data_IF_211145856039
#
_entry.id   IF_211145856039
#
_cell.length_a   1.000
_cell.length_b   1.000
_cell.length_c   1.000
_cell.angle_alpha   90.00
_cell.angle_beta   90.00
_cell.angle_gamma   90.00
#
_symmetry.space_group_name_H-M   'P 1'
#
loop_
_entity.id
_entity.type
_entity.pdbx_description
1 polymer ?
#
# COMPACT_ATOMS: atom_id res chain seq x y z
N UNK A 1 -11.89 14.40 21.33
CA UNK A 1 -11.55 14.80 20.22
C UNK A 1 -10.25 13.42 20.19
N UNK A 2 -9.06 13.65 20.64
CA UNK A 2 -7.92 12.65 20.72
C UNK A 2 -8.85 11.39 20.92
N UNK A 3 -9.67 10.75 22.02
CA UNK A 3 -9.93 9.58 22.36
C UNK A 3 -10.96 9.01 21.21
N UNK A 4 -11.64 10.03 20.18
CA UNK A 4 -12.82 9.90 19.38
C UNK A 4 -11.75 9.33 17.97
N UNK A 5 -10.25 9.82 18.11
CA UNK A 5 -9.66 9.40 16.70
C UNK A 5 -9.03 8.26 17.05
N UNK A 6 -8.71 7.94 18.10
CA UNK A 6 -7.99 6.79 18.48
C UNK A 6 -9.32 5.21 18.44
N UNK A 7 -10.39 5.72 18.77
CA UNK A 7 -11.59 4.46 18.80
C UNK A 7 -11.97 4.76 17.00
N UNK A 8 -11.83 5.47 16.47
CA UNK A 8 -12.19 5.43 14.99
C UNK A 8 -11.28 4.71 14.37
N UNK A 9 -9.74 4.71 14.67
CA UNK A 9 -8.88 4.28 14.17
C UNK A 9 -9.18 2.81 14.41
N UNK A 10 -9.42 2.60 15.63
CA UNK A 10 -9.96 0.62 16.36
C UNK A 10 -10.91 0.49 15.51
N UNK A 11 -12.06 0.88 15.62
CA UNK A 11 -13.21 0.52 14.61
C UNK A 11 -13.55 0.46 13.43
N UNK A 12 -14.53 -0.59 13.13
CA UNK A 12 -14.52 -1.90 11.96
C UNK A 12 -15.16 -0.99 10.78
N UNK A 13 -15.45 0.43 11.20
CA UNK A 13 -15.65 1.55 9.93
C UNK A 13 -14.86 2.39 8.82
N UNK A 14 -14.39 1.72 7.82
CA UNK A 14 -13.52 2.39 6.79
C UNK A 14 -13.61 4.38 6.75
N UNK A 15 -12.83 4.57 7.13
CA UNK A 15 -12.97 6.08 7.02
C UNK A 15 -12.12 6.46 5.75
N UNK A 16 -10.88 6.30 5.68
CA UNK A 16 -10.56 6.41 3.86
C UNK A 16 -10.15 4.90 3.64
N UNK A 17 -9.53 5.33 2.13
CA UNK A 17 -8.96 4.10 1.38
C UNK A 17 -7.38 4.28 1.32
N UNK A 18 -7.21 3.07 1.11
CA UNK A 18 -5.57 3.07 0.69
C UNK A 18 -5.37 1.98 -0.74
N UNK A 19 -4.71 2.68 -1.99
CA UNK A 19 -4.63 1.74 -3.09
C UNK A 19 -3.28 0.73 -2.97
N UNK A 20 -3.42 -0.23 -3.44
CA UNK A 20 -2.35 -1.18 -3.88
C UNK A 20 -2.21 -0.98 -5.16
N UNK A 21 -0.60 -1.18 -4.87
CA UNK A 21 -0.02 -1.00 -6.37
C UNK A 21 1.06 -1.81 -6.33
N UNK A 22 1.79 -2.74 -7.42
CA UNK A 22 2.81 -3.31 -8.44
C UNK A 22 3.64 -2.45 -9.00
N UNK A 23 4.80 -2.09 -7.77
CA UNK A 23 5.77 -1.07 -8.15
C UNK A 23 7.07 -2.04 -8.48
N UNK A 24 6.84 -2.76 -9.47
CA UNK A 24 8.11 -4.29 -9.51
C UNK A 24 9.42 -3.95 -9.02
N UNK A 25 10.14 -4.75 -8.26
CA UNK A 25 9.87 -5.75 -7.65
C UNK A 25 9.19 -5.55 -6.26
N UNK A 26 7.87 -4.56 -6.01
CA UNK A 26 8.05 -4.19 -4.76
C UNK A 26 5.75 -3.91 -4.92
N UNK A 27 5.03 -4.17 -3.55
CA UNK A 27 4.24 -4.17 -3.76
C UNK A 27 3.49 -3.01 -2.50
N UNK A 28 3.48 -1.52 -2.99
CA UNK A 28 3.36 -0.58 -2.65
C UNK A 28 1.83 -0.04 -2.34
N UNK A 29 1.58 0.76 -0.77
CA UNK A 29 0.38 1.74 -0.67
C UNK A 29 1.09 2.71 -1.30
N UNK A 30 -0.65 3.45 -1.98
CA UNK A 30 -0.76 4.64 -2.18
C UNK A 30 -1.94 5.26 -1.63
N UNK A 31 -1.85 6.30 -0.05
CA UNK A 31 -0.45 6.78 0.32
C UNK A 31 0.57 5.80 0.74
N UNK A 32 1.53 5.71 0.78
CA UNK A 32 2.96 4.88 1.69
C UNK A 32 2.40 4.70 3.06
N UNK A 33 2.42 3.86 3.40
CA UNK A 33 2.43 3.39 4.94
C UNK A 33 2.83 4.58 6.11
N UNK A 34 4.38 4.68 5.71
CA UNK A 34 4.83 6.47 6.42
C UNK A 34 4.06 7.82 5.99
N UNK A 35 3.48 7.35 4.82
CA UNK A 35 2.65 8.66 4.70
C UNK A 35 1.19 8.84 5.57
N UNK A 36 0.49 7.62 5.64
CA UNK A 36 -0.44 7.29 6.20
C UNK A 36 -0.53 8.16 7.64
N UNK A 37 0.90 7.39 8.40
CA UNK A 37 1.43 7.48 9.08
C UNK A 37 1.76 9.46 9.82
N UNK A 38 2.37 9.40 9.05
CA UNK A 38 2.44 11.45 9.15
C UNK A 38 1.40 12.37 9.03
N UNK A 39 0.32 11.89 8.32
CA UNK A 39 -1.02 12.56 7.95
C UNK A 39 -2.18 12.28 9.84
N UNK A 40 -1.64 11.03 9.97
CA UNK A 40 -2.57 10.77 11.12
C UNK A 40 -1.81 11.74 12.43
N UNK A 41 -0.53 11.43 12.55
CA UNK A 41 0.17 12.35 13.23
C UNK A 41 -0.25 13.90 12.99
N UNK A 42 0.28 14.26 12.14
CA UNK A 42 -0.18 15.65 11.61
C UNK A 42 -1.86 16.36 12.39
N UNK A 43 -3.27 15.27 12.03
CA UNK A 43 -4.19 15.34 12.83
C UNK A 43 -3.86 15.12 14.21
N UNK A 44 -3.37 14.43 14.47
CA UNK A 44 -3.26 14.57 16.10
C UNK A 44 -2.81 15.76 17.07
N UNK A 45 -1.76 16.55 15.93
CA UNK A 45 -1.00 17.77 16.66
C UNK A 45 -2.38 18.63 15.82
N UNK A 46 -2.83 18.75 14.97
CA UNK A 46 -3.87 20.08 14.14
C UNK A 46 -4.72 19.87 15.61
N UNK A 47 -5.23 18.11 16.13
CA UNK A 47 -6.19 18.48 17.31
C UNK A 47 -5.86 19.45 18.15
N UNK A 48 -4.43 19.66 18.69
CA UNK A 48 -3.79 20.19 19.68
C UNK A 48 -3.48 21.43 19.44
N UNK A 49 -3.24 22.00 18.45
CA UNK A 49 -3.12 23.46 18.01
C UNK A 49 -4.47 23.95 18.33
N UNK A 50 -5.52 23.32 17.73
CA UNK A 50 -6.45 24.05 18.04
C UNK A 50 -6.83 24.82 18.92
N UNK A 51 -6.11 24.39 20.26
CA UNK A 51 -5.86 24.47 21.80
C UNK A 51 -5.63 25.99 22.19
N UNK A 52 -4.77 26.72 20.96
CA UNK A 52 -4.27 27.90 20.81
C UNK A 52 -5.35 29.01 20.58
N UNK A 53 -6.57 28.45 20.64
CA UNK A 53 -7.64 29.78 20.27
C UNK A 53 -8.10 30.15 21.71
N UNK A 54 -7.80 28.87 22.54
CA UNK A 54 -8.52 29.52 23.88
C UNK A 54 -7.08 30.58 25.06
N UNK A 55 -7.40 31.61 24.40
CA UNK A 55 -6.37 32.41 25.34
C UNK A 55 -7.36 32.36 26.65
N UNK A 56 -5.70 32.69 27.47
CA UNK A 56 -6.09 32.79 29.09
C UNK A 56 -6.50 34.05 29.30
N UNK A 57 -6.84 34.32 30.69
CA UNK A 57 -7.32 35.45 30.84
C UNK A 57 -5.81 36.13 32.45
N UNK A 58 -5.87 37.77 32.46
CA UNK A 58 -4.63 38.41 32.83
C UNK A 58 -5.92 37.66 34.67
N UNK A 59 -4.13 37.30 35.12
CA UNK A 59 -4.48 36.50 36.39
C UNK A 59 -5.24 37.76 37.63
N UNK A 60 -6.36 37.33 37.91
CA UNK A 60 -7.51 37.79 38.76
C UNK A 60 -8.64 38.24 38.35
N UNK A 61 -8.45 39.18 36.74
CA UNK A 61 -9.00 39.54 35.92
C UNK A 61 -10.28 38.57 34.92
N UNK A 62 -11.28 39.21 34.36
CA UNK A 62 -11.52 38.93 33.08
C UNK A 62 -11.58 39.69 32.09
N UNK A 63 -10.08 39.57 31.54
CA UNK A 63 -9.64 40.51 30.18
C UNK A 63 -8.37 39.41 29.70
N UNK A 64 -8.81 39.27 28.14
CA UNK A 64 -8.20 38.31 27.65
C UNK A 64 -6.36 38.37 27.65
N UNK A 65 -5.82 37.98 27.66
CA UNK A 65 -4.10 38.15 27.24
C UNK A 65 -3.76 38.30 26.35
N UNK A 66 -3.79 40.03 25.53
CA UNK A 66 -3.22 40.92 24.29
C UNK A 66 -1.74 39.80 24.03
N UNK A 67 -1.48 39.69 22.56
CA UNK A 67 -0.53 38.74 21.84
C UNK A 67 0.73 39.79 22.33
N UNK A 68 1.82 39.21 23.05
CA UNK A 68 3.03 39.93 23.82
C UNK A 68 4.35 40.00 22.07
N UNK A 69 4.34 40.42 21.70
CA UNK A 69 5.33 41.05 20.89
C UNK A 69 7.16 41.94 21.57
N UNK A 70 7.83 40.32 21.30
CA UNK A 70 9.42 40.47 21.45
C UNK A 70 10.37 40.93 20.62
N UNK A 71 10.81 41.80 20.80
CA UNK A 71 11.99 42.60 20.24
C UNK A 71 13.06 41.54 19.56
N UNK A 72 12.67 41.48 18.09
CA UNK A 72 13.55 40.48 17.25
C UNK A 72 12.99 39.08 16.98
N UNK A 73 11.62 38.95 17.32
CA UNK A 73 10.98 37.67 16.98
C UNK A 73 9.58 38.57 16.08
N UNK A 74 9.85 38.31 14.84
CA UNK A 74 8.15 38.31 13.51
C UNK A 74 6.89 38.05 14.18
N UNK A 75 7.14 36.51 15.53
CA UNK A 75 5.47 36.23 15.84
C UNK A 75 5.14 36.54 17.41
N UNK A 76 4.35 36.95 16.93
CA UNK A 76 3.71 37.39 18.85
C UNK A 76 3.84 36.17 19.89
N UNK A 77 3.65 36.33 20.89
CA UNK A 77 3.57 35.09 22.21
C UNK A 77 2.29 35.10 21.96
N UNK A 78 1.43 34.00 22.14
CA UNK A 78 0.16 33.87 22.65
C UNK A 78 0.27 33.01 23.94
N UNK A 79 -0.58 34.00 24.98
CA UNK A 79 -0.77 33.00 26.21
C UNK A 79 -1.90 31.93 26.23
N UNK A 80 -2.14 31.43 25.36
CA UNK A 80 -2.98 30.06 25.28
C UNK A 80 -3.02 28.86 26.27
N UNK A 81 -3.95 27.77 26.81
CA UNK A 81 -4.37 26.83 27.28
C UNK A 81 -3.36 25.76 26.62
N UNK A 82 -2.93 26.07 25.59
CA UNK A 82 -2.12 25.48 24.52
C UNK A 82 -0.66 24.19 25.47
N UNK A 83 0.13 25.43 26.10
CA UNK A 83 1.25 24.73 27.09
C UNK A 83 0.56 23.53 28.11
N UNK A 84 -0.13 24.26 28.67
CA UNK A 84 -0.81 23.27 30.03
C UNK A 84 -1.73 21.83 29.27
N UNK A 85 -2.45 21.81 28.36
CA UNK A 85 -2.95 20.66 27.55
C UNK A 85 -1.96 19.72 26.95
N UNK A 86 -1.51 20.60 25.92
CA UNK A 86 0.00 19.68 25.27
C UNK A 86 0.93 18.88 26.59
N UNK A 87 0.99 19.30 27.95
CA UNK A 87 1.76 18.75 28.53
C UNK A 87 1.16 17.80 29.31
N UNK A 88 -0.45 17.53 29.71
CA UNK A 88 -1.05 17.25 30.00
C UNK A 88 -0.89 15.88 29.96
N UNK A 89 -0.47 14.47 30.79
CA UNK A 89 -0.13 13.33 30.64
C UNK A 89 -1.17 12.38 30.07
N UNK A 90 -2.61 12.46 30.07
CA UNK A 90 -3.58 12.05 29.42
C UNK A 90 -3.61 12.21 28.04
N UNK A 91 -3.37 13.61 27.85
CA UNK A 91 -3.50 14.12 26.49
C UNK A 91 -1.75 13.20 25.77
N UNK A 92 -0.97 13.45 26.18
CA UNK A 92 0.70 12.26 25.97
C UNK A 92 0.59 11.03 25.40
N UNK A 93 -0.50 10.51 26.56
CA UNK A 93 -0.73 8.72 26.65
C UNK A 93 -1.71 8.51 25.90
N UNK A 94 -2.64 9.58 25.52
CA UNK A 94 -3.64 8.83 24.14
C UNK A 94 -3.09 9.37 22.71
N UNK A 95 -1.90 10.32 22.25
CA UNK A 95 -1.37 10.32 20.99
C UNK A 95 -0.50 9.23 20.97
N UNK A 96 0.13 9.00 21.93
CA UNK A 96 0.94 7.96 21.65
C UNK A 96 0.25 6.19 21.71
N UNK A 97 -0.87 6.62 22.46
CA UNK A 97 -1.92 4.75 22.13
C UNK A 97 -2.28 5.17 20.66
N UNK A 98 -2.72 5.90 20.28
CA UNK A 98 -3.21 6.50 19.13
C UNK A 98 -1.91 6.24 17.84
N UNK A 99 -1.20 6.13 17.97
CA UNK A 99 0.29 6.45 17.12
C UNK A 99 0.65 4.89 17.19
N UNK A 100 0.68 4.24 18.19
CA UNK A 100 1.33 2.51 18.60
C UNK A 100 0.00 1.82 18.00
N UNK A 101 -1.46 2.09 17.71
CA UNK A 101 -2.45 1.09 17.20
C UNK A 101 -2.59 1.51 15.87
N UNK A 102 -2.04 2.60 15.09
CA UNK A 102 -1.76 3.13 13.87
C UNK A 102 -0.71 1.98 13.40
N UNK A 103 0.15 2.17 13.97
CA UNK A 103 1.75 0.89 13.67
C UNK A 103 1.27 -0.06 13.47
N UNK A 104 0.03 -0.90 14.30
CA UNK A 104 -0.28 -2.15 14.41
C UNK A 104 -0.83 -2.12 13.57
N UNK A 105 -2.23 -1.73 12.69
CA UNK A 105 -2.83 -1.27 11.93
C UNK A 105 -1.82 -1.40 10.46
N UNK A 106 -1.23 -0.61 10.42
CA UNK A 106 -0.21 -0.81 9.34
C UNK A 106 0.84 -1.76 9.32
N UNK A 107 1.19 -2.71 9.71
CA UNK A 107 1.56 -3.50 10.85
C UNK A 107 0.97 -5.34 9.78
N UNK A 108 -0.49 -5.14 9.86
CA UNK A 108 -1.81 -5.93 9.62
C UNK A 108 -2.07 -6.35 8.13
N UNK A 109 -1.59 -4.71 7.81
CA UNK A 109 -1.72 -4.53 6.48
C UNK A 109 -0.61 -5.38 5.36
N UNK A 110 0.63 -4.65 6.01
CA UNK A 110 2.44 -5.72 5.02
C UNK A 110 1.87 -6.63 5.29
N UNK A 111 1.46 -7.39 7.07
CA UNK A 111 1.22 -9.08 6.63
C UNK A 111 0.26 -9.55 5.86
N UNK A 112 -1.13 -8.91 5.14
CA UNK A 112 -1.68 -9.32 4.78
C UNK A 112 -1.07 -9.12 3.04
N UNK A 113 -0.76 -8.08 2.88
CA UNK A 113 0.18 -7.81 1.52
C UNK A 113 1.38 -9.11 0.76
N UNK A 114 1.77 -9.17 2.48
CA UNK A 114 3.19 -10.36 2.05
C UNK A 114 2.57 -11.48 1.66
N UNK A 115 1.30 -12.09 1.44
CA UNK A 115 0.87 -13.25 0.53
C UNK A 115 0.04 -12.89 -0.83
N UNK A 116 0.50 -11.87 -1.49
CA UNK A 116 1.31 -11.40 -2.75
C UNK A 116 2.07 -11.74 -3.43
N UNK A 117 3.34 -12.01 -1.95
CA UNK A 117 4.46 -11.98 -3.12
C UNK A 117 4.90 -13.53 -3.37
N UNK A 118 3.62 -14.51 -3.17
CA UNK A 118 3.96 -15.48 -3.47
C UNK A 118 3.73 -15.47 -5.23
N UNK A 119 3.47 -14.75 -6.20
CA UNK A 119 3.33 -14.14 -7.05
C UNK A 119 4.71 -13.20 -7.82
N UNK A 120 5.45 -13.19 -6.95
CA UNK A 120 6.99 -12.48 -7.37
C UNK A 120 7.80 -13.34 -8.57
N UNK A 121 7.48 -14.31 -8.65
CA UNK A 121 8.19 -15.03 -9.84
C UNK A 121 7.52 -14.37 -10.90
N UNK A 122 6.50 -13.65 -11.47
CA UNK A 122 5.56 -13.59 -12.27
C UNK A 122 6.78 -11.60 -12.88
N UNK A 123 7.52 -11.14 -11.65
CA UNK A 123 7.66 -9.45 -12.21
C UNK A 123 9.47 -9.49 -11.72
N UNK A 124 9.73 -10.92 -10.94
CA UNK A 124 11.25 -10.69 -10.03
C UNK A 124 12.68 -10.77 -11.68
N UNK A 125 11.97 -11.84 -12.75
CA UNK A 125 12.63 -12.40 -12.99
C UNK A 125 12.48 -11.81 -14.83
N UNK A 126 13.37 -11.35 -15.75
CA UNK A 126 13.36 -10.76 -16.88
C UNK A 126 13.21 -12.02 -17.47
N UNK A 127 11.53 -11.98 -17.96
CA UNK A 127 10.98 -12.85 -18.91
C UNK A 127 11.27 -13.80 -20.14
N UNK A 128 11.56 -12.65 -20.92
CA UNK A 128 13.02 -13.18 -22.00
C UNK A 128 13.64 -14.14 -22.04
N UNK A 129 14.38 -13.39 -21.00
CA UNK A 129 15.76 -14.25 -20.70
C UNK A 129 15.27 -16.21 -20.01
N UNK A 130 14.52 -15.87 -19.70
CA UNK A 130 13.74 -17.42 -19.09
C UNK A 130 13.10 -18.02 -19.73
N UNK A 131 12.39 -16.96 -20.97
CA UNK A 131 11.77 -17.94 -21.89
C UNK A 131 12.47 -18.56 -23.12
N UNK A 132 13.65 -17.71 -23.35
CA UNK A 132 14.61 -18.40 -24.35
C UNK A 132 15.21 -19.33 -24.04
N UNK A 133 15.44 -19.31 -23.01
CA UNK A 133 16.35 -20.46 -22.03
C UNK A 133 15.75 -21.75 -21.81
N UNK A 134 14.25 -21.28 -21.74
CA UNK A 134 13.35 -22.59 -21.72
C UNK A 134 13.69 -23.05 -23.11
N UNK A 135 12.94 -22.52 -24.05
CA UNK A 135 13.10 -22.56 -25.31
C UNK A 135 13.88 -23.36 -25.78
N UNK A 136 15.43 -22.72 -26.15
CA UNK A 136 16.65 -23.21 -26.40
C UNK A 136 16.71 -24.35 -25.73
N UNK A 137 16.03 -25.37 -25.09
CA UNK A 137 16.09 -26.67 -24.79
C UNK A 137 15.12 -27.54 -25.33
N UNK A 138 14.53 -27.01 -26.23
CA UNK A 138 14.11 -27.67 -27.35
C UNK A 138 12.83 -28.49 -26.58
N UNK A 139 11.61 -27.98 -25.58
CA UNK A 139 11.10 -28.39 -24.56
C UNK A 139 10.06 -29.31 -25.52
N UNK A 140 9.62 -30.24 -24.70
CA UNK A 140 8.04 -31.07 -25.51
C UNK A 140 6.99 -30.49 -25.25
N UNK A 141 6.14 -30.71 -26.20
CA UNK A 141 4.91 -29.84 -26.02
C UNK A 141 3.60 -30.12 -24.56
N UNK A 142 4.40 -30.84 -24.28
CA UNK A 142 3.76 -31.34 -22.57
C UNK A 142 4.43 -30.50 -21.52
N UNK A 143 5.72 -29.86 -21.56
CA UNK A 143 6.50 -29.06 -20.62
C UNK A 143 5.99 -27.66 -21.16
N UNK A 144 5.24 -27.15 -22.41
CA UNK A 144 4.63 -26.11 -22.80
C UNK A 144 3.20 -26.09 -21.98
N UNK A 145 2.50 -27.33 -21.75
CA UNK A 145 1.41 -26.79 -21.55
C UNK A 145 1.57 -26.97 -19.97
N UNK A 146 2.39 -27.50 -19.06
CA UNK A 146 2.64 -27.31 -18.08
C UNK A 146 3.05 -25.71 -17.56
N UNK A 147 3.82 -25.19 -18.15
CA UNK A 147 3.70 -23.80 -17.91
C UNK A 147 3.06 -23.14 -18.35
N UNK A 148 2.15 -23.10 -19.70
CA UNK A 148 1.26 -22.59 -20.26
C UNK A 148 0.02 -22.17 -18.88
N UNK A 149 -0.58 -23.85 -18.32
CA UNK A 149 -1.02 -23.96 -17.48
C UNK A 149 -0.91 -22.92 -15.76
N UNK A 150 0.17 -23.50 -15.68
CA UNK A 150 0.91 -22.37 -14.67
C UNK A 150 0.32 -21.36 -14.51
N UNK A 151 0.79 -20.44 -15.09
CA UNK A 151 0.29 -18.76 -15.48
C UNK A 151 -0.64 -18.51 -15.90
N UNK A 152 -1.38 -19.68 -16.63
CA UNK A 152 -3.25 -19.17 -16.51
C UNK A 152 -3.81 -19.51 -15.32
N UNK A 153 -3.90 -20.48 -14.71
CA UNK A 153 -4.13 -20.43 -13.50
C UNK A 153 -3.59 -19.41 -12.28
N UNK A 154 -2.57 -18.86 -11.83
CA UNK A 154 -2.49 -17.83 -11.01
C UNK A 154 -3.31 -16.43 -11.69
N UNK A 155 -3.78 -16.11 -13.13
CA UNK A 155 -4.74 -15.66 -13.82
C UNK A 155 -5.72 -15.79 -13.12
N UNK A 156 -6.78 -16.97 -13.41
CA UNK A 156 -7.78 -16.98 -12.57
C UNK A 156 -8.11 -16.98 -11.17
N UNK A 157 -6.65 -17.58 -10.30
CA UNK A 157 -6.93 -17.21 -8.88
C UNK A 157 -6.55 -15.82 -8.34
N UNK A 158 -6.83 -14.97 -9.48
CA UNK A 158 -6.37 -13.67 -8.90
C UNK A 158 -7.61 -12.99 -9.15
N UNK A 159 -8.44 -13.72 -10.18
CA UNK A 159 -9.70 -13.29 -10.77
C UNK A 159 -10.62 -13.03 -9.49
N UNK A 160 -10.25 -14.48 -8.96
CA UNK A 160 -11.37 -14.97 -7.65
C UNK A 160 -11.09 -14.11 -6.31
N UNK A 161 -9.91 -13.15 -6.02
CA UNK A 161 -9.73 -12.75 -4.93
C UNK A 161 -10.42 -11.86 -4.38
N UNK A 162 -10.71 -11.32 -3.63
CA UNK A 162 -11.73 -9.83 -3.12
C UNK A 162 -11.09 -8.79 -3.59
N UNK A 163 -11.26 -7.80 -4.76
CA UNK A 163 -10.91 -6.76 -4.79
C UNK A 163 -10.73 -5.39 -3.76
N UNK A 164 -11.37 -5.58 -3.06
CA UNK A 164 -11.52 -4.82 -1.80
C UNK A 164 -11.45 -5.47 -0.59
N UNK A 165 -10.54 -4.96 0.71
CA UNK A 165 -10.82 -5.59 1.94
C UNK A 165 -10.40 -4.46 2.84
N UNK A 166 -11.74 -4.16 4.07
CA UNK A 166 -11.72 -3.35 5.29
C UNK A 166 -10.51 -4.20 5.97
N UNK A 167 -9.91 -3.22 6.81
CA UNK A 167 -8.99 -3.57 7.64
C UNK A 167 -9.24 -2.17 8.92
N UNK A 168 -9.86 -2.24 9.81
CA UNK A 168 -10.36 -1.41 10.93
C UNK A 168 -10.58 0.32 10.01
N UNK A 169 -10.28 1.30 9.95
CA UNK A 169 -10.70 2.35 9.42
C UNK A 169 -9.93 2.65 8.37
N UNK A 170 -9.28 1.36 7.59
CA UNK A 170 -8.59 1.58 6.27
C UNK A 170 -9.74 0.35 5.40
N UNK A 171 -10.07 1.11 4.23
CA UNK A 171 -10.44 -0.12 2.81
C UNK A 171 -8.92 0.01 1.85
N UNK A 172 -8.53 -1.46 2.26
CA UNK A 172 -7.21 -1.60 1.12
C UNK A 172 -8.14 -1.77 -0.32
N UNK A 173 -7.62 -1.04 -1.20
CA UNK A 173 -8.39 -1.32 -2.75
C UNK A 173 -6.99 -2.27 -3.38
N UNK A 174 -7.61 -3.57 -4.04
CA UNK A 174 -6.53 -4.78 -4.94
C UNK A 174 -6.51 -4.64 -5.98
N UNK A 175 -7.66 -3.79 -6.68
CA UNK A 175 -8.12 -4.16 -7.97
C UNK A 175 -6.77 -3.81 -9.06
N UNK A 176 -5.94 -2.14 -8.71
CA UNK A 176 -4.86 -2.21 -9.34
C UNK A 176 -4.02 -3.22 -9.62
N UNK A 177 -3.38 -3.85 -7.94
CA UNK A 177 -2.43 -4.65 -7.79
C UNK A 177 -3.07 -6.08 -8.67
N UNK A 178 -4.64 -6.50 -8.46
CA UNK A 178 -4.93 -7.71 -9.42
C UNK A 178 -4.39 -7.99 -10.79
N UNK A 179 -4.88 -6.68 -11.54
CA UNK A 179 -4.91 -6.15 -12.49
C UNK A 179 -3.29 -6.47 -12.97
N UNK A 180 -2.77 -6.54 -12.51
CA UNK A 180 -1.12 -5.67 -12.96
C UNK A 180 -0.64 -7.47 -12.78
N UNK A 181 -1.07 -8.17 -11.78
CA UNK A 181 -0.65 -9.48 -11.89
C UNK A 181 -1.12 -10.29 -13.02
N UNK A 182 -2.66 -9.90 -13.21
CA UNK A 182 -3.28 -10.61 -14.08
C UNK A 182 -2.60 -10.62 -15.67
N UNK A 183 -2.20 -9.45 -15.73
CA UNK A 183 -1.40 -8.85 -16.91
C UNK A 183 -0.06 -9.40 -17.02
N UNK A 184 0.65 -9.54 -16.17
CA UNK A 184 1.84 -10.37 -16.01
C UNK A 184 1.88 -11.72 -17.11
N UNK A 185 0.26 -12.12 -16.08
CA UNK A 185 0.57 -13.46 -15.79
C UNK A 185 0.05 -14.12 -17.54
N UNK A 186 -1.10 -13.23 -18.28
CA UNK A 186 -1.31 -13.30 -19.26
C UNK A 186 0.13 -12.85 -20.05
N UNK A 187 0.57 -11.97 -20.03
CA UNK A 187 2.31 -11.78 -20.82
C UNK A 187 2.92 -13.31 -21.36
N UNK A 188 3.27 -13.85 -19.54
CA UNK A 188 4.18 -15.13 -19.88
C UNK A 188 3.20 -16.21 -20.65
N UNK A 189 2.19 -16.01 -20.70
CA UNK A 189 0.97 -17.37 -21.43
C UNK A 189 1.30 -17.03 -22.75
N UNK A 190 1.20 -15.80 -23.23
CA UNK A 190 1.49 -15.27 -24.81
C UNK A 190 3.09 -15.43 -25.13
N UNK A 191 4.00 -15.58 -24.25
CA UNK A 191 5.63 -15.32 -25.18
C UNK A 191 5.40 -17.24 -24.92
N UNK A 192 5.51 -17.90 -24.04
CA UNK A 192 5.73 -19.36 -24.18
C UNK A 192 4.74 -20.07 -25.48
N UNK A 193 3.63 -19.27 -25.21
CA UNK A 193 2.72 -19.48 -26.65
C UNK A 193 3.08 -19.40 -28.21
N UNK A 194 3.87 -18.34 -28.02
CA UNK A 194 4.60 -17.91 -29.25
C UNK A 194 5.80 -18.76 -29.58
N UNK A 195 6.45 -18.89 -28.71
CA UNK A 195 7.86 -19.92 -28.75
C UNK A 195 7.53 -21.64 -29.19
N UNK A 196 6.13 -21.79 -28.42
CA UNK A 196 5.99 -23.34 -28.79
C UNK A 196 5.12 -23.16 -30.15
N UNK A 197 4.43 -21.70 -30.81
CA UNK A 197 4.10 -21.76 -32.41
C UNK A 197 5.21 -22.03 -33.40
N UNK A 198 6.24 -21.25 -33.06
CA UNK A 198 7.63 -21.11 -33.15
C UNK A 198 8.33 -22.67 -33.45
N UNK A 199 8.03 -23.14 -32.46
CA UNK A 199 8.83 -25.18 -32.28
C UNK A 199 8.19 -25.57 -33.52
N UNK A 200 6.60 -25.86 -33.36
CA UNK A 200 5.89 -26.77 -34.25
C UNK A 200 5.92 -26.35 -35.66
N UNK A 201 5.96 -24.78 -35.87
CA UNK A 201 6.10 -24.59 -37.52
C UNK A 201 7.51 -24.97 -38.23
N UNK A 202 8.44 -24.84 -37.14
CA UNK A 202 10.16 -25.40 -37.70
C UNK A 202 9.74 -26.97 -37.85
N UNK A 203 9.48 -27.84 -37.37
CA UNK A 203 8.89 -29.01 -37.38
C UNK A 203 8.14 -29.52 -38.73
N UNK A 204 7.12 -28.47 -38.89
CA UNK A 204 6.26 -28.94 -40.11
C UNK A 204 6.92 -28.60 -40.95
N UNK A 205 7.98 -27.04 -41.28
CA UNK A 205 8.58 -27.29 -41.89
C UNK A 205 9.77 -28.05 -42.76
N UNK A 206 10.84 -28.68 -41.76
CA UNK A 206 11.39 -30.12 -41.40
C UNK A 206 10.17 -31.14 -42.31
N UNK A 207 9.42 -31.52 -41.35
CA UNK A 207 8.81 -32.71 -42.53
C UNK A 207 8.40 -32.40 -43.99
N UNK A 208 7.59 -31.22 -44.51
CA UNK A 208 7.63 -30.97 -45.58
C UNK A 208 8.61 -30.53 -46.44
N UNK A 209 10.19 -30.83 -46.07
CA UNK A 209 11.28 -30.89 -47.04
C UNK A 209 12.07 -32.73 -46.94
N UNK A 210 11.47 -33.03 -45.83
CA UNK A 210 11.77 -34.55 -46.12
C UNK A 210 10.62 -35.13 -46.96
N UNK A 211 9.09 -34.59 -47.27
CA UNK A 211 8.33 -35.16 -48.27
C UNK A 211 8.39 -34.84 -49.76
N UNK A 212 9.07 -33.79 -49.81
CA UNK A 212 9.36 -33.19 -50.87
C UNK A 212 11.14 -34.03 -51.81
#
# INVERSE_FOLDING_TARGET
>A
NLQQINVSILGSNPLFQVEVHLSAPEIVLKPTAPEVYQLTLQNIKDCMETTKLFVRWMHGSCIECSPQYIEGDDEPIIFSFYSDISQYPQIIDQAVSTSQNLQKLLGSLSKYLNRWKKYRSLWKMDKSIVVEKFAARNPSCVSYDEKLQFYTRISEEVAEQPMMKDEQCIRLQLRPLAFSVQENANSWVHSLGYCLNESAKRELYTLRSELE
#
